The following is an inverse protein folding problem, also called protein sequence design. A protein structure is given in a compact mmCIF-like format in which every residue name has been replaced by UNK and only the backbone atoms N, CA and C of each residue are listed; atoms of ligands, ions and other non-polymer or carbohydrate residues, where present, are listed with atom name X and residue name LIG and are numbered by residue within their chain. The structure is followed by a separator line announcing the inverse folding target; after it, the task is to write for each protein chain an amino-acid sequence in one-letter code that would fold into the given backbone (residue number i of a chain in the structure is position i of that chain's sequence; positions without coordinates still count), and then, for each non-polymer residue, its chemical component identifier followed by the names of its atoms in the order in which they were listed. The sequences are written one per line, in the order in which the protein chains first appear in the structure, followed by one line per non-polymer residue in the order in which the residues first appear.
data_IF_396536713467
#
_entry.id   IF_396536713467
#
_cell.length_a   1.000
_cell.length_b   1.000
_cell.length_c   1.000
_cell.angle_alpha   90.00
_cell.angle_beta   90.00
_cell.angle_gamma   90.00
#
_symmetry.space_group_name_H-M   'P 1'
#
loop_
_entity.id
_entity.type
_entity.pdbx_description
1 polymer ?
#
# COMPACT_ATOMS: atom_id res chain seq x y z
N UNK A 1 -22.21 -22.03 -5.37
CA UNK A 1 -21.52 -22.55 -5.78
C UNK A 1 -21.62 -22.47 -7.36
N UNK A 2 -21.31 -20.92 -7.48
CA UNK A 2 -21.39 -20.38 -8.95
C UNK A 2 -19.91 -20.54 -9.47
N UNK A 3 -18.57 -20.51 -8.59
CA UNK A 3 -17.28 -20.28 -8.84
C UNK A 3 -16.75 -21.00 -9.83
N UNK A 4 -16.86 -22.52 -10.34
CA UNK A 4 -16.14 -23.25 -11.25
C UNK A 4 -16.36 -23.42 -12.12
N UNK A 5 -16.99 -22.21 -12.69
CA UNK A 5 -17.40 -22.37 -14.49
C UNK A 5 -16.59 -21.39 -15.42
N UNK A 6 -16.19 -20.31 -14.91
CA UNK A 6 -15.42 -18.92 -15.32
C UNK A 6 -14.16 -19.27 -15.35
N UNK A 7 -13.51 -19.93 -16.83
CA UNK A 7 -12.59 -19.61 -17.28
C UNK A 7 -12.18 -18.69 -17.78
N UNK A 8 -11.02 -18.19 -17.75
CA UNK A 8 -10.20 -16.89 -18.60
C UNK A 8 -10.41 -16.94 -20.29
N UNK A 9 -10.38 -16.22 -21.06
CA UNK A 9 -10.85 -16.81 -22.31
C UNK A 9 -9.48 -17.18 -22.74
N UNK A 10 -8.45 -16.90 -21.95
CA UNK A 10 -7.11 -17.21 -23.14
C UNK A 10 -5.69 -17.84 -22.42
N UNK A 11 -4.56 -18.65 -22.67
CA UNK A 11 -3.96 -19.18 -21.66
C UNK A 11 -2.80 -17.65 -21.04
N UNK A 12 -2.55 -16.68 -21.87
CA UNK A 12 -2.11 -15.67 -21.48
C UNK A 12 -2.93 -14.63 -20.27
N UNK A 13 -4.29 -14.61 -20.33
CA UNK A 13 -4.64 -14.22 -19.27
C UNK A 13 -4.78 -15.49 -18.24
N UNK A 14 -4.60 -16.52 -18.29
CA UNK A 14 -4.64 -16.80 -17.34
C UNK A 14 -3.72 -16.70 -16.50
N UNK A 15 -2.30 -17.46 -17.12
CA UNK A 15 -1.01 -17.25 -16.81
C UNK A 15 -1.05 -15.42 -16.03
N UNK A 16 -1.21 -14.57 -16.87
CA UNK A 16 -1.25 -13.39 -15.91
C UNK A 16 -1.75 -13.15 -14.45
N UNK A 17 -3.24 -13.93 -14.68
CA UNK A 17 -3.92 -14.58 -13.50
C UNK A 17 -3.53 -15.06 -11.98
N UNK A 18 -2.82 -15.79 -12.62
CA UNK A 18 -1.98 -16.99 -11.52
C UNK A 18 -0.73 -16.20 -11.21
N UNK A 19 0.16 -15.68 -12.22
CA UNK A 19 1.55 -15.02 -11.64
C UNK A 19 1.30 -13.82 -10.95
N UNK A 20 0.36 -12.77 -11.00
CA UNK A 20 -0.11 -11.86 -10.30
C UNK A 20 -1.15 -11.31 -8.99
N UNK A 21 -2.76 -12.28 -9.51
CA UNK A 21 -3.68 -11.89 -8.87
C UNK A 21 -3.96 -13.13 -8.19
N UNK A 22 -3.70 -14.34 -8.30
CA UNK A 22 -4.26 -15.28 -7.64
C UNK A 22 -3.15 -15.69 -6.27
N UNK A 23 -3.79 -15.95 -5.27
CA UNK A 23 -3.01 -16.24 -3.44
C UNK A 23 -2.68 -17.67 -3.74
N UNK A 24 -1.89 -17.81 -3.06
CA UNK A 24 -1.68 -19.46 -3.24
C UNK A 24 -2.90 -20.35 -1.49
N UNK A 25 -3.13 -21.05 -1.54
CA UNK A 25 -4.23 -21.99 -0.58
C UNK A 25 -3.33 -22.79 -0.48
N UNK A 26 -3.16 -22.18 1.05
CA UNK A 26 -1.81 -23.63 1.77
C UNK A 26 -2.75 -25.15 1.96
N UNK A 27 -3.87 -25.14 2.55
CA UNK A 27 -4.50 -26.30 2.64
C UNK A 27 -5.18 -27.08 0.99
N UNK A 28 -5.05 -26.68 0.13
CA UNK A 28 -5.54 -27.09 -1.11
C UNK A 28 -4.43 -27.23 -1.90
N UNK A 29 -2.97 -26.93 -1.63
CA UNK A 29 -1.84 -26.68 -1.81
C UNK A 29 -1.53 -26.32 -3.67
N UNK A 30 -2.72 -25.44 -4.18
CA UNK A 30 -2.24 -24.91 -5.39
C UNK A 30 -2.91 -22.99 -5.33
N UNK A 31 -3.13 -22.65 -6.00
CA UNK A 31 -3.60 -21.49 -6.12
C UNK A 31 -4.78 -21.24 -6.56
N UNK A 32 -5.48 -19.68 -5.90
CA UNK A 32 -6.80 -19.42 -6.26
C UNK A 32 -7.01 -19.60 -7.80
N UNK A 33 -8.48 -20.03 -8.31
CA UNK A 33 -8.98 -20.00 -9.42
C UNK A 33 -9.33 -18.49 -9.88
N UNK A 34 -10.33 -18.29 -10.73
CA UNK A 34 -10.30 -16.82 -11.20
C UNK A 34 -11.71 -16.54 -10.51
N UNK A 35 -12.55 -17.32 -10.33
CA UNK A 35 -14.05 -17.24 -9.55
C UNK A 35 -13.74 -16.75 -8.45
N UNK A 36 -12.81 -17.88 -7.33
CA UNK A 36 -12.17 -17.32 -6.18
C UNK A 36 -11.78 -15.96 -5.93
N UNK A 37 -10.39 -15.77 -6.55
CA UNK A 37 -9.86 -14.02 -6.87
C UNK A 37 -11.09 -13.28 -6.64
N UNK A 38 -12.40 -13.22 -7.52
CA UNK A 38 -13.36 -12.15 -7.55
C UNK A 38 -14.14 -12.53 -6.27
N UNK A 39 -14.65 -13.71 -6.15
CA UNK A 39 -15.15 -13.62 -5.09
C UNK A 39 -14.61 -13.18 -3.69
N UNK A 40 -13.35 -13.07 -3.32
CA UNK A 40 -12.57 -12.86 -2.05
C UNK A 40 -12.37 -11.38 -2.49
N UNK A 41 -12.79 -10.92 -3.71
CA UNK A 41 -12.71 -9.32 -3.95
C UNK A 41 -14.12 -8.45 -3.09
N UNK A 42 -14.89 -8.88 -3.29
CA UNK A 42 -16.17 -8.95 -3.56
C UNK A 42 -16.91 -9.08 -1.64
N UNK A 43 -15.86 -10.62 -1.35
CA UNK A 43 -16.16 -10.75 0.43
C UNK A 43 -15.83 -9.67 0.96
N UNK A 44 -14.31 -9.29 1.09
CA UNK A 44 -13.56 -7.98 1.31
C UNK A 44 -14.41 -6.88 1.22
N UNK A 45 -14.36 -6.12 0.40
CA UNK A 45 -15.19 -4.95 0.58
C UNK A 45 -16.83 -5.26 0.98
N UNK A 46 -17.75 -5.71 0.58
CA UNK A 46 -19.10 -6.38 1.28
C UNK A 46 -18.51 -5.79 3.02
N UNK A 47 -17.69 -6.84 3.22
CA UNK A 47 -17.42 -6.87 4.70
C UNK A 47 -16.61 -5.29 5.79
N UNK A 48 -16.21 -4.54 4.27
CA UNK A 48 -15.23 -3.23 4.87
C UNK A 48 -16.58 -2.04 5.00
N UNK A 49 -17.13 -1.93 3.94
CA UNK A 49 -18.84 -1.44 4.08
C UNK A 49 -19.38 -1.58 4.89
N UNK A 50 -19.80 -2.98 5.49
CA UNK A 50 -20.64 -2.78 6.36
C UNK A 50 -19.54 -2.62 7.82
N UNK A 51 -18.44 -2.84 8.28
CA UNK A 51 -17.84 -2.03 8.99
C UNK A 51 -17.47 -0.59 9.34
N UNK A 52 -17.15 -0.08 8.10
CA UNK A 52 -16.86 1.31 8.09
C UNK A 52 -17.84 2.38 7.90
N UNK A 53 -18.36 2.12 6.80
CA UNK A 53 -19.43 2.51 6.41
C UNK A 53 -21.14 2.47 6.80
N UNK A 54 -21.00 1.42 7.18
CA UNK A 54 -22.33 0.62 7.90
C UNK A 54 -23.64 0.64 6.87
N UNK A 55 -22.83 0.34 5.89
CA UNK A 55 -23.68 0.15 4.68
C UNK A 55 -23.60 -1.13 4.01
N UNK A 56 -24.67 -1.96 3.75
CA UNK A 56 -25.06 -3.49 3.47
C UNK A 56 -24.85 -3.38 1.82
N UNK A 57 -24.41 -4.05 1.06
CA UNK A 57 -24.55 -4.28 -0.39
C UNK A 57 -25.44 -5.01 -0.61
N UNK A 58 -26.93 -4.47 -1.21
CA UNK A 58 -27.76 -5.48 -1.46
C UNK A 58 -27.35 -6.57 -2.59
N UNK A 59 -27.73 -8.19 -2.25
CA UNK A 59 -27.00 -9.38 -2.85
C UNK A 59 -27.82 -9.33 -3.99
N UNK A 60 -28.73 -8.40 -4.78
CA UNK A 60 -28.82 -8.58 -6.21
C UNK A 60 -27.97 -7.68 -7.22
N UNK A 61 -26.98 -6.57 -6.20
CA UNK A 61 -26.57 -5.96 -6.66
C UNK A 61 -24.82 -6.22 -7.12
N UNK A 62 -24.93 -7.41 -5.60
CA UNK A 62 -23.67 -7.54 -5.66
C UNK A 62 -23.26 -8.82 -6.88
N UNK A 63 -23.94 -9.71 -6.54
CA UNK A 63 -24.20 -10.91 -7.96
C UNK A 63 -23.95 -10.01 -9.11
N UNK A 64 -25.12 -8.91 -9.67
CA UNK A 64 -24.36 -8.66 -10.58
C UNK A 64 -23.11 -7.84 -10.99
N UNK A 65 -22.75 -7.36 -10.23
CA UNK A 65 -21.46 -6.43 -10.00
C UNK A 65 -20.10 -7.72 -9.97
N UNK A 66 -20.55 -8.99 -9.78
CA UNK A 66 -19.81 -10.35 -9.49
C UNK A 66 -19.56 -10.99 -10.76
N UNK A 67 -21.07 -11.14 -11.48
CA UNK A 67 -20.90 -11.47 -12.76
C UNK A 67 -20.47 -10.82 -13.93
N UNK A 68 -20.42 -9.44 -14.11
CA UNK A 68 -19.77 -8.55 -15.09
C UNK A 68 -18.59 -8.45 -14.61
N UNK A 69 -17.69 -8.55 -13.66
CA UNK A 69 -16.10 -8.59 -13.71
C UNK A 69 -15.55 -10.30 -13.79
N UNK A 70 -16.44 -11.46 -13.35
CA UNK A 70 -16.45 -12.99 -14.01
C UNK A 70 -16.15 -12.87 -15.43
N UNK A 71 -16.85 -12.33 -15.95
CA UNK A 71 -17.33 -12.14 -17.73
C UNK A 71 -16.02 -11.29 -18.06
N UNK A 72 -15.70 -10.14 -17.39
CA UNK A 72 -14.81 -9.07 -17.83
C UNK A 72 -14.98 -8.32 -18.64
N UNK A 73 -16.40 -7.94 -18.33
CA UNK A 73 -17.29 -7.01 -18.60
C UNK A 73 -16.78 -5.50 -17.84
N UNK A 74 -16.27 -5.51 -16.96
CA UNK A 74 -15.71 -4.75 -16.25
C UNK A 74 -14.76 -5.06 -15.14
N UNK A 75 -13.74 -4.06 -15.48
CA UNK A 75 -12.49 -4.37 -14.67
C UNK A 75 -12.63 -3.20 -13.41
N UNK A 76 -12.56 -4.17 -11.77
CA UNK A 76 -11.96 -3.02 -10.64
C UNK A 76 -10.31 -2.84 -10.67
N UNK A 77 -10.22 -1.86 -9.64
CA UNK A 77 -8.74 -1.70 -9.43
C UNK A 77 -7.78 -3.01 -9.55
N UNK A 78 -6.50 -3.19 -10.16
CA UNK A 78 -6.19 -4.36 -10.68
C UNK A 78 -5.11 -4.14 -9.09
N UNK A 79 -4.97 -3.47 -8.41
CA UNK A 79 -4.36 -3.65 -7.37
C UNK A 79 -5.45 -3.84 -5.99
N UNK A 80 -6.70 -3.44 -6.03
CA UNK A 80 -7.54 -3.83 -4.90
C UNK A 80 -7.62 -5.62 -5.18
N UNK A 81 -7.81 -6.16 -6.56
CA UNK A 81 -7.98 -7.21 -6.79
C UNK A 81 -7.22 -7.72 -6.42
N UNK A 82 -6.07 -7.65 -6.53
CA UNK A 82 -4.61 -8.62 -5.73
C UNK A 82 -4.17 -8.62 -4.39
N UNK A 83 -4.53 -7.18 -4.00
CA UNK A 83 -4.54 -6.87 -2.20
C UNK A 83 -5.79 -7.37 -1.50
N UNK A 84 -6.98 -7.42 -1.82
CA UNK A 84 -8.02 -8.03 -1.20
C UNK A 84 -8.05 -9.31 -0.23
N UNK A 85 -8.39 -8.55 1.01
CA UNK A 85 -8.09 -9.58 2.34
C UNK A 85 -7.24 -8.72 3.03
N UNK A 86 -6.49 -10.20 3.90
CA UNK A 86 -5.28 -9.40 5.04
C UNK A 86 -4.18 -8.43 4.37
N UNK A 87 -3.90 -7.76 3.43
CA UNK A 87 -2.92 -7.05 2.82
C UNK A 87 -3.98 -5.65 2.72
N UNK A 88 -5.17 -5.43 2.52
CA UNK A 88 -5.94 -4.27 2.01
C UNK A 88 -6.43 -3.51 4.22
N UNK A 89 -6.71 -5.08 4.48
CA UNK A 89 -7.07 -4.95 6.22
C UNK A 89 -5.95 -4.34 7.30
N UNK A 90 -4.63 -4.48 6.97
CA UNK A 90 -3.62 -4.23 7.44
C UNK A 90 -3.39 -2.74 7.27
N UNK A 91 -3.12 -2.31 6.23
CA UNK A 91 -2.83 -1.07 5.45
C UNK A 91 -3.68 -0.46 4.25
N UNK A 92 -3.97 0.54 3.51
CA UNK A 92 -5.10 0.84 2.76
C UNK A 92 -4.06 1.05 1.91
N UNK A 93 -2.64 1.49 2.12
CA UNK A 93 -2.31 2.06 1.18
C UNK A 93 -1.74 1.19 0.11
N UNK A 94 -1.33 -0.40 0.32
CA UNK A 94 -1.40 -1.03 -0.50
C UNK A 94 -2.62 -1.51 -1.57
N UNK A 95 -3.42 -0.79 -1.83
CA UNK A 95 -4.66 -0.79 -2.85
C UNK A 95 -4.45 0.09 -3.84
N UNK A 96 -3.21 1.38 -3.47
CA UNK A 96 -3.15 1.92 -4.10
C UNK A 96 -2.22 1.79 -5.39
N UNK A 97 -2.13 2.19 -6.36
CA UNK A 97 -0.78 1.91 -7.58
C UNK A 97 0.34 3.47 -7.57
N UNK A 98 -0.47 4.19 -7.29
CA UNK A 98 0.67 5.41 -7.53
C UNK A 98 0.20 6.81 -6.69
N UNK A 99 1.12 7.29 -5.76
CA UNK A 99 0.68 8.63 -5.00
C UNK A 99 1.74 9.52 -5.74
N UNK A 100 1.91 10.81 -5.01
CA UNK A 100 2.65 11.88 -4.99
C UNK A 100 2.55 12.64 -3.45
N UNK A 101 3.90 12.75 -3.48
CA UNK A 101 4.39 13.98 -2.37
C UNK A 101 5.11 15.34 -2.94
N UNK A 102 5.54 16.59 -2.48
CA UNK A 102 6.15 17.53 -2.40
C UNK A 102 7.26 17.23 -1.77
N UNK A 103 8.60 17.21 -1.79
CA UNK A 103 9.47 17.22 -1.30
C UNK A 103 9.30 18.66 -0.09
N UNK A 104 8.84 18.81 0.72
CA UNK A 104 8.86 20.78 0.90
C UNK A 104 8.81 20.32 2.56
N UNK A 105 9.31 19.38 3.35
CA UNK A 105 9.13 18.93 4.41
C UNK A 105 10.54 17.44 4.93
N UNK A 106 11.04 17.56 6.02
CA UNK A 106 11.78 16.43 6.46
C UNK A 106 11.17 14.91 6.33
N UNK A 107 9.77 15.34 6.96
CA UNK A 107 9.03 14.01 6.71
C UNK A 107 8.49 13.36 5.38
N UNK A 108 8.73 13.74 4.47
CA UNK A 108 8.37 13.71 3.07
C UNK A 108 9.97 12.48 2.37
N UNK A 109 10.54 12.27 3.06
CA UNK A 109 11.73 11.11 3.11
C UNK A 109 11.03 9.86 3.73
N UNK A 110 10.40 10.10 4.62
CA UNK A 110 10.04 8.46 5.43
C UNK A 110 8.42 8.14 5.10
N UNK A 111 7.69 8.97 4.71
CA UNK A 111 6.53 8.71 3.87
C UNK A 111 6.83 8.18 2.55
N UNK A 112 7.58 8.86 1.74
CA UNK A 112 7.56 8.20 0.60
C UNK A 112 8.15 6.77 1.02
N UNK A 113 9.38 6.56 1.71
CA UNK A 113 9.84 5.24 2.04
C UNK A 113 9.00 3.84 2.52
N UNK A 114 7.95 4.74 3.41
CA UNK A 114 6.65 3.95 3.91
C UNK A 114 5.61 3.39 2.80
N UNK A 115 5.09 4.35 1.74
CA UNK A 115 4.48 4.25 0.72
C UNK A 115 5.21 3.08 0.10
N UNK A 116 6.46 3.35 -0.45
CA UNK A 116 7.09 2.59 -1.26
C UNK A 116 7.12 0.90 -0.58
N UNK A 117 7.52 0.49 0.48
CA UNK A 117 7.54 -0.47 1.06
C UNK A 117 5.91 -1.57 1.23
N UNK A 118 4.44 -0.58 0.92
CA UNK A 118 3.60 -1.04 0.64
C UNK A 118 3.55 -1.41 -0.66
N UNK A 119 4.47 -1.30 -1.60
CA UNK A 119 4.03 -1.50 -2.73
C UNK A 119 3.64 -0.09 -3.68
N UNK A 120 3.26 0.75 -3.71
CA UNK A 120 2.57 1.81 -3.93
C UNK A 120 3.82 2.73 -4.76
N UNK A 121 4.08 2.81 -6.06
CA UNK A 121 4.71 3.88 -6.67
C UNK A 121 4.56 5.30 -6.30
N UNK A 122 5.76 6.00 -6.02
CA UNK A 122 5.89 7.77 -5.51
C UNK A 122 6.61 8.16 -6.30
N UNK A 123 5.64 8.95 -6.74
CA UNK A 123 6.21 10.45 -7.62
C UNK A 123 6.44 11.30 -6.92
N UNK A 124 7.74 12.21 -6.94
CA UNK A 124 8.01 12.99 -5.53
C UNK A 124 8.67 14.25 -7.04
N UNK A 125 8.27 15.58 -5.81
CA UNK A 125 8.47 16.76 -6.62
C UNK A 125 9.74 17.46 -5.71
N UNK A 126 11.02 17.82 -6.19
CA UNK A 126 11.85 18.61 -5.73
C UNK A 126 11.87 19.77 -6.61
N UNK A 127 11.18 20.53 -6.85
CA UNK A 127 10.96 21.91 -7.47
C UNK A 127 11.38 22.86 -6.67
N UNK A 128 12.31 23.74 -6.85
CA UNK A 128 12.99 24.95 -5.63
C UNK A 128 11.50 25.34 -4.87
N UNK A 129 10.62 25.73 -5.22
CA UNK A 129 9.07 26.18 -3.99
C UNK A 129 8.97 25.11 -3.14
N UNK A 130 9.27 24.01 -3.18
CA UNK A 130 9.38 23.04 -2.44
C UNK A 130 10.48 22.60 -1.31
N UNK A 131 11.66 22.28 -2.29
CA UNK A 131 12.74 22.51 -1.31
C UNK A 131 13.47 23.46 -0.80
N UNK A 132 12.92 24.74 -1.24
CA UNK A 132 13.18 25.98 -0.27
C UNK A 132 12.62 25.93 0.82
N UNK A 133 11.72 25.03 1.15
CA UNK A 133 11.41 25.19 2.51
C UNK A 133 11.43 23.86 3.27
N UNK A 134 12.77 23.02 2.91
CA UNK A 134 13.87 22.08 3.64
C UNK A 134 14.77 23.38 4.95
N UNK A 135 14.76 22.50 5.90
CA UNK A 135 16.06 22.93 6.64
C UNK A 135 17.50 23.03 5.66
N UNK A 136 18.61 24.05 6.22
CA UNK A 136 19.78 24.36 5.79
C UNK A 136 20.24 23.04 6.00
N UNK A 137 20.52 22.38 5.06
CA UNK A 137 21.88 20.89 5.52
C UNK A 137 23.18 21.55 6.24
N UNK A 138 23.51 21.15 7.39
CA UNK A 138 24.98 21.30 7.77
C UNK A 138 26.24 21.16 6.54
N UNK A 139 27.10 22.03 6.68
CA UNK A 139 28.39 22.00 5.80
C UNK A 139 29.31 20.98 6.66
N UNK A 140 29.09 20.46 7.52
CA UNK A 140 30.19 19.78 8.56
C UNK A 140 28.84 18.76 9.13
N UNK A 141 29.17 17.11 8.52
CA UNK A 141 28.78 16.04 9.75
C UNK A 141 29.64 15.56 10.69
N UNK A 142 29.25 15.36 11.97
CA UNK A 142 30.03 14.68 13.15
C UNK A 142 29.58 13.60 13.10
N UNK A 143 30.71 12.76 13.71
CA UNK A 143 30.67 11.64 14.64
C UNK A 143 29.58 11.36 15.78
N UNK A 144 28.59 10.65 15.90
CA UNK A 144 27.60 10.46 16.72
C UNK A 144 27.64 9.53 17.87
N UNK A 145 27.50 9.37 18.82
CA UNK A 145 27.35 8.24 19.62
C UNK A 145 26.02 7.49 19.40
N UNK A 146 25.42 7.95 18.53
CA UNK A 146 23.99 7.40 18.63
C UNK A 146 23.24 6.13 18.09
N UNK A 147 23.11 5.65 18.37
CA UNK A 147 22.64 4.17 17.63
C UNK A 147 21.13 4.21 17.57
N UNK A 148 20.68 4.09 15.97
CA UNK A 148 19.40 4.06 15.82
C UNK A 148 18.79 1.99 15.68
N UNK A 149 18.13 1.82 16.44
CA UNK A 149 17.98 0.26 16.80
C UNK A 149 16.98 -0.18 15.71
N UNK A 150 16.74 -0.25 14.65
CA UNK A 150 15.54 -0.70 13.65
C UNK A 150 15.22 -1.84 13.94
N UNK A 151 13.67 -1.33 13.95
CA UNK A 151 12.58 -2.92 14.19
C UNK A 151 12.58 -2.96 13.07
N UNK A 152 12.29 -4.65 12.50
CA UNK A 152 11.92 -5.04 11.97
C UNK A 152 10.34 -5.41 11.15
N UNK A 153 10.39 -4.22 10.94
CA UNK A 153 8.66 -3.90 10.73
C UNK A 153 9.09 -2.28 9.40
N UNK A 154 7.70 -2.59 8.50
CA UNK A 154 7.62 -1.54 7.62
C UNK A 154 7.49 -0.16 8.24
N UNK A 155 7.03 0.28 9.41
CA UNK A 155 6.61 1.22 10.23
C UNK A 155 8.39 1.76 11.17
N UNK A 156 8.96 0.64 11.27
CA UNK A 156 10.05 0.67 11.98
C UNK A 156 11.56 1.07 11.29
N UNK A 157 11.48 0.73 9.60
CA UNK A 157 12.82 0.95 8.72
C UNK A 157 12.13 2.75 8.42
N UNK A 158 10.94 3.22 8.51
CA UNK A 158 10.47 4.07 8.23
C UNK A 158 11.07 5.39 9.18
N UNK A 159 10.82 4.90 10.68
CA UNK A 159 11.33 5.75 11.82
C UNK A 159 12.41 5.53 11.59
N UNK A 160 13.24 5.18 12.03
CA UNK A 160 14.85 4.47 11.63
C UNK A 160 15.26 5.41 10.62
N UNK A 161 14.80 5.78 9.74
CA UNK A 161 14.69 6.44 8.54
C UNK A 161 14.51 8.63 8.33
N UNK A 162 13.86 8.33 9.21
CA UNK A 162 12.92 9.51 9.46
C UNK A 162 14.19 9.89 10.81
N UNK A 163 14.89 8.83 11.78
CA UNK A 163 15.72 9.86 12.53
C UNK A 163 16.87 9.85 11.97
N UNK A 164 17.55 9.51 10.75
CA UNK A 164 18.73 9.58 10.36
C UNK A 164 18.79 10.79 9.74
N UNK A 165 17.23 11.18 8.61
CA UNK A 165 17.32 12.33 8.19
C UNK A 165 17.38 13.37 9.53
N UNK A 166 16.37 13.12 10.36
CA UNK A 166 16.54 14.26 11.46
C UNK A 166 18.37 14.73 11.79
N UNK A 167 18.93 13.50 12.28
CA UNK A 167 20.20 13.88 12.31
C UNK A 167 21.54 14.34 11.36
N UNK A 168 20.90 14.56 10.40
CA UNK A 168 21.72 14.70 9.06
C UNK A 168 21.20 16.37 8.59
N UNK A 169 20.26 16.73 9.04
CA UNK A 169 18.95 18.17 8.69
C UNK A 169 18.96 19.09 10.16
N UNK A 170 19.45 18.46 11.29
CA UNK A 170 19.41 19.13 13.06
C UNK A 170 20.62 18.65 13.81
N UNK A 171 21.33 20.05 14.04
CA UNK A 171 22.08 19.67 15.12
C UNK A 171 21.51 19.74 16.31
N UNK A 172 22.22 19.16 17.42
CA UNK A 172 21.59 18.49 18.87
C UNK A 172 20.43 19.18 18.75
N UNK A 173 19.98 20.63 19.03
CA UNK A 173 19.18 21.40 20.04
C UNK A 173 17.61 21.27 18.97
N UNK A 174 17.74 21.36 17.78
CA UNK A 174 16.28 20.82 17.24
C UNK A 174 15.40 19.66 17.09
N UNK A 175 16.04 18.16 17.74
CA UNK A 175 15.81 16.84 17.47
C UNK A 175 14.56 16.74 18.15
N UNK A 176 14.47 17.88 19.31
CA UNK A 176 13.52 17.65 20.25
C UNK A 176 11.57 18.44 19.98
N UNK A 177 11.92 19.29 18.89
CA UNK A 177 10.87 19.68 18.41
C UNK A 177 10.03 18.79 17.76
N UNK A 178 10.70 17.64 16.50
CA UNK A 178 10.35 17.16 15.48
C UNK A 178 9.87 15.67 16.05
N UNK A 179 10.64 15.04 17.05
CA UNK A 179 10.34 13.91 17.44
C UNK A 179 8.64 14.21 17.92
N UNK A 180 8.13 15.57 18.61
CA UNK A 180 6.90 15.54 18.66
C UNK A 180 5.70 15.71 18.20
N UNK A 181 5.92 15.88 17.37
CA UNK A 181 5.14 15.52 15.59
C UNK A 181 4.85 14.40 15.52
N UNK A 182 3.47 14.01 16.06
CA UNK A 182 2.80 12.46 16.11
C UNK A 182 2.30 12.29 14.54
N UNK A 183 2.64 11.47 14.25
CA UNK A 183 2.29 10.19 13.15
C UNK A 183 0.91 9.74 13.44
#
# INVERSE_FOLDING_TARGET
MLNSTYTLPTKYQEFIHLSRYSRWLPKEERRETWGETVSRYFDFFEQHLKETNKFKLEKKVREELENEVLKLGVMPSMRCLMTAGEALKRENIAGYNCSYIAVDRPQAFDEILYVLMNGTGVGFSVERQFVGNLPTVAEEFYQSDTTIVVQDSKLGWAKAFKELVACLLYTSDAADDWSRGGV
#
